data_IF_387101759962
#
_entry.id   IF_387101759962
#
_cell.length_a   1.000
_cell.length_b   1.000
_cell.length_c   1.000
_cell.angle_alpha   90.00
_cell.angle_beta   90.00
_cell.angle_gamma   90.00
#
_symmetry.space_group_name_H-M   'P 1'
#
loop_
_entity.id
_entity.type
_entity.pdbx_description
1 polymer ?
#
# COMPACT_ATOMS: atom_id res chain seq x y z
N UNK A 1 32.72 -51.19 -25.79
CA UNK A 1 31.87 -51.04 -26.05
C UNK A 1 31.78 -49.45 -25.95
N UNK A 2 31.74 -48.68 -27.22
CA UNK A 2 31.76 -47.58 -27.10
C UNK A 2 30.18 -46.75 -27.63
N UNK A 3 29.82 -45.84 -26.56
CA UNK A 3 28.83 -45.45 -27.22
C UNK A 3 29.26 -43.89 -27.38
N UNK A 4 28.70 -43.42 -28.49
CA UNK A 4 29.27 -41.45 -29.04
C UNK A 4 28.32 -40.87 -28.60
N UNK A 5 28.43 -39.76 -27.99
CA UNK A 5 28.64 -38.53 -27.46
C UNK A 5 27.30 -37.68 -28.88
N UNK A 6 26.42 -37.57 -28.88
CA UNK A 6 25.39 -36.93 -29.41
C UNK A 6 25.73 -35.56 -28.84
N UNK A 7 26.51 -34.07 -29.10
CA UNK A 7 26.34 -32.79 -28.52
C UNK A 7 25.23 -32.64 -29.60
N UNK A 8 23.97 -32.30 -29.07
CA UNK A 8 22.74 -30.94 -30.06
C UNK A 8 23.62 -29.76 -29.31
N UNK A 9 23.61 -29.03 -30.66
CA UNK A 9 23.67 -27.42 -30.38
C UNK A 9 22.70 -27.10 -30.19
N UNK A 10 23.34 -26.09 -28.63
CA UNK A 10 21.96 -25.03 -28.12
C UNK A 10 22.08 -23.94 -29.16
N UNK A 11 20.88 -23.99 -29.88
CA UNK A 11 20.48 -22.76 -30.71
C UNK A 11 19.93 -21.74 -29.64
N UNK A 12 21.02 -20.53 -29.58
CA UNK A 12 20.83 -19.21 -28.90
C UNK A 12 19.92 -18.71 -29.39
N UNK A 13 18.35 -19.15 -28.86
CA UNK A 13 17.13 -17.80 -29.94
C UNK A 13 17.25 -17.03 -28.51
N UNK A 14 18.09 -15.58 -29.16
CA UNK A 14 17.78 -14.30 -28.86
C UNK A 14 16.47 -13.95 -29.55
N UNK A 15 15.23 -13.77 -28.62
CA UNK A 15 13.97 -13.81 -28.64
C UNK A 15 13.98 -12.05 -29.48
N UNK A 16 13.51 -11.30 -29.93
CA UNK A 16 13.86 -9.91 -30.70
C UNK A 16 13.26 -9.14 -29.42
N UNK A 17 14.48 -8.24 -29.26
CA UNK A 17 13.87 -6.87 -28.44
C UNK A 17 13.03 -6.15 -28.84
N UNK A 18 11.95 -6.48 -28.93
CA UNK A 18 10.84 -5.49 -29.69
C UNK A 18 11.16 -4.17 -28.59
N UNK A 19 11.86 -3.18 -29.21
CA UNK A 19 11.76 -1.77 -28.39
C UNK A 19 10.24 -1.54 -28.57
N UNK A 20 9.42 -2.07 -27.61
CA UNK A 20 8.34 -1.22 -27.19
C UNK A 20 8.66 0.46 -26.88
N UNK A 21 7.98 0.97 -27.07
CA UNK A 21 8.18 2.69 -26.80
C UNK A 21 8.14 2.11 -24.79
N UNK A 22 8.67 2.43 -24.15
CA UNK A 22 8.67 2.88 -22.86
C UNK A 22 6.81 3.73 -22.83
N UNK A 23 5.97 3.29 -21.67
CA UNK A 23 4.87 3.96 -21.49
C UNK A 23 5.22 5.07 -21.01
N UNK A 24 4.45 6.64 -21.52
CA UNK A 24 4.93 7.92 -21.54
C UNK A 24 4.28 7.90 -19.91
N UNK A 25 5.02 8.13 -18.91
CA UNK A 25 4.74 8.36 -17.25
C UNK A 25 3.83 9.67 -17.27
N UNK A 26 2.88 9.51 -16.74
CA UNK A 26 1.45 10.73 -16.45
C UNK A 26 1.78 11.22 -15.24
N UNK A 27 1.12 12.43 -14.94
CA UNK A 27 1.58 13.08 -13.65
C UNK A 27 0.14 13.69 -13.22
N UNK A 28 -0.18 13.89 -11.79
CA UNK A 28 -1.24 14.22 -11.51
C UNK A 28 -0.68 15.28 -10.23
N UNK A 29 -1.80 16.21 -10.44
CA UNK A 29 -1.52 17.19 -8.77
C UNK A 29 -2.11 16.52 -7.72
N UNK A 30 -0.97 16.89 -6.54
CA UNK A 30 -1.09 16.06 -5.16
C UNK A 30 -1.85 17.25 -4.52
N UNK A 31 -3.00 17.33 -4.49
CA UNK A 31 -4.19 18.29 -3.77
C UNK A 31 -3.05 19.05 -3.76
N UNK A 32 -3.63 20.25 -2.16
CA UNK A 32 -3.48 21.37 -2.16
C UNK A 32 -2.11 22.00 -1.95
N UNK A 33 -0.72 20.42 -1.86
CA UNK A 33 0.36 20.92 -2.16
C UNK A 33 0.52 21.51 -3.50
N UNK A 34 0.17 21.18 -4.34
CA UNK A 34 0.02 21.55 -5.92
C UNK A 34 1.22 20.79 -6.53
N UNK A 35 2.15 20.19 -6.08
CA UNK A 35 3.67 19.53 -6.47
C UNK A 35 2.86 18.05 -7.21
N UNK A 36 3.04 18.23 -8.45
CA UNK A 36 2.76 17.42 -9.73
C UNK A 36 3.67 16.01 -9.96
N UNK A 37 3.18 15.24 -9.53
CA UNK A 37 3.58 13.92 -8.92
C UNK A 37 3.05 12.67 -10.30
N UNK A 38 4.14 11.96 -10.44
CA UNK A 38 4.12 10.71 -11.44
C UNK A 38 3.04 9.93 -10.67
N UNK A 39 2.21 9.12 -11.42
CA UNK A 39 1.15 8.61 -11.08
C UNK A 39 2.06 7.04 -10.49
N UNK A 40 2.88 6.90 -10.63
CA UNK A 40 3.92 5.90 -9.44
C UNK A 40 4.96 6.45 -9.00
N UNK A 41 4.85 6.74 -7.66
CA UNK A 41 6.49 6.67 -6.53
C UNK A 41 7.06 5.27 -6.59
N UNK A 42 8.07 5.88 -6.66
CA UNK A 42 8.82 4.68 -5.51
C UNK A 42 8.94 4.55 -4.14
N UNK A 43 8.59 3.45 -3.27
CA UNK A 43 8.47 2.92 -2.27
C UNK A 43 9.69 2.31 -2.44
N UNK A 44 10.51 2.95 -0.75
CA UNK A 44 12.01 2.16 -0.66
C UNK A 44 12.03 1.36 0.66
N UNK A 45 11.15 0.73 1.11
CA UNK A 45 10.82 -0.25 2.19
C UNK A 45 11.89 -1.52 2.25
N UNK A 46 11.55 -2.02 0.68
CA UNK A 46 12.21 -2.99 0.32
C UNK A 46 14.16 -2.56 0.04
N UNK A 47 14.54 -2.04 0.63
CA UNK A 47 16.07 -1.71 0.00
C UNK A 47 16.64 -2.47 1.39
N UNK A 48 16.83 -3.69 1.86
CA UNK A 48 17.06 -3.89 3.06
C UNK A 48 18.61 -4.77 2.43
N UNK A 49 18.82 -5.28 1.41
CA UNK A 49 19.96 -5.85 0.82
C UNK A 49 21.66 -4.86 0.82
N UNK A 50 21.42 -4.28 0.03
CA UNK A 50 22.54 -3.21 -0.42
C UNK A 50 22.68 -1.87 -1.06
N UNK A 51 23.21 -1.20 -0.83
CA UNK A 51 23.51 0.26 -1.38
C UNK A 51 22.94 0.57 -3.20
N UNK A 52 23.90 -0.43 -3.48
CA UNK A 52 24.77 -0.44 -4.87
C UNK A 52 23.06 -1.30 -5.67
N UNK A 53 22.25 -1.94 -5.15
CA UNK A 53 21.03 -2.53 -5.95
C UNK A 53 19.71 -1.25 -5.50
N UNK A 54 19.86 -0.50 -4.26
CA UNK A 54 19.05 0.52 -4.24
C UNK A 54 19.43 1.68 -5.37
N UNK A 55 20.45 1.75 -5.06
CA UNK A 55 20.58 3.24 -6.33
C UNK A 55 20.36 2.94 -7.87
N UNK A 56 20.51 1.20 -8.05
CA UNK A 56 19.96 1.12 -9.50
C UNK A 56 18.95 1.22 -9.81
N UNK A 57 17.98 0.69 -8.85
CA UNK A 57 16.54 0.72 -8.96
C UNK A 57 16.11 2.06 -9.02
N UNK A 58 16.50 3.21 -7.93
CA UNK A 58 16.63 4.94 -8.18
C UNK A 58 16.91 5.46 -9.46
N UNK A 59 17.65 4.92 -10.29
CA UNK A 59 17.86 5.56 -11.83
C UNK A 59 17.59 5.10 -12.14
N UNK A 60 16.76 3.69 -12.54
CA UNK A 60 15.79 2.96 -12.94
C UNK A 60 14.48 3.87 -13.24
N UNK A 61 14.12 3.87 -11.54
CA UNK A 61 12.99 4.17 -11.64
C UNK A 61 12.43 5.77 -12.38
N UNK A 62 13.73 6.95 -12.23
CA UNK A 62 13.99 7.94 -12.43
C UNK A 62 14.11 8.18 -14.42
N UNK A 63 15.09 6.96 -14.54
CA UNK A 63 14.61 7.00 -16.22
C UNK A 63 13.57 6.26 -16.61
N UNK A 64 12.47 5.68 -15.96
CA UNK A 64 11.33 5.54 -16.40
C UNK A 64 9.98 6.46 -15.94
N UNK A 65 10.53 8.21 -15.46
CA UNK A 65 9.97 8.93 -15.11
C UNK A 65 8.89 9.39 -13.89
N UNK A 66 9.45 8.33 -13.03
CA UNK A 66 9.32 8.75 -12.01
C UNK A 66 10.12 10.04 -11.47
N UNK A 67 9.32 10.85 -10.36
CA UNK A 67 9.49 11.50 -10.03
C UNK A 67 9.31 12.22 -8.48
N UNK A 68 8.86 11.06 -7.45
CA UNK A 68 8.83 11.27 -6.25
C UNK A 68 9.01 9.61 -5.76
N UNK A 69 10.23 10.05 -4.50
CA UNK A 69 10.30 9.07 -3.82
C UNK A 69 9.76 9.17 -2.59
N UNK A 70 9.63 7.71 -1.77
CA UNK A 70 9.05 7.66 -0.56
C UNK A 70 9.57 6.54 0.54
N UNK A 71 10.15 7.11 1.25
CA UNK A 71 10.80 6.82 2.74
C UNK A 71 10.53 6.82 3.94
N UNK A 72 10.97 6.05 5.01
CA UNK A 72 10.30 6.64 6.31
C UNK A 72 11.51 6.28 7.08
N UNK A 73 11.54 6.92 8.53
CA UNK A 73 12.44 6.50 9.58
C UNK A 73 12.38 4.82 10.16
N UNK A 74 11.49 4.38 9.55
CA UNK A 74 11.18 3.26 10.24
C UNK A 74 11.78 2.16 9.50
N UNK A 75 11.75 2.46 8.15
CA UNK A 75 12.25 1.57 7.10
C UNK A 75 13.85 0.68 6.63
N UNK A 76 14.53 0.44 8.24
CA UNK A 76 16.18 0.44 8.34
C UNK A 76 16.88 0.90 7.48
N UNK A 77 17.81 0.55 6.88
CA UNK A 77 18.55 1.49 6.13
C UNK A 77 18.50 2.51 5.14
N UNK A 78 16.74 2.11 4.90
CA UNK A 78 16.46 2.94 3.72
C UNK A 78 16.57 4.62 3.73
N UNK A 79 16.42 5.40 4.24
CA UNK A 79 17.16 6.55 4.03
C UNK A 79 18.16 7.06 4.16
N UNK A 80 19.49 5.97 4.50
CA UNK A 80 21.07 6.18 4.75
C UNK A 80 21.47 5.75 3.31
N UNK A 81 20.48 4.43 2.63
CA UNK A 81 21.03 4.18 1.32
C UNK A 81 20.67 5.38 0.17
N UNK A 82 19.42 5.50 0.08
CA UNK A 82 18.48 6.74 -0.43
C UNK A 82 19.50 8.17 -0.41
N UNK A 83 19.98 8.72 0.69
CA UNK A 83 20.87 9.85 1.37
C UNK A 83 22.44 9.19 0.20
N UNK A 84 22.87 7.98 0.20
CA UNK A 84 24.12 7.49 -0.02
C UNK A 84 23.86 7.89 -2.03
N UNK A 85 22.17 7.60 -2.52
CA UNK A 85 22.61 7.46 -3.70
C UNK A 85 22.32 9.07 -3.97
N UNK A 86 21.51 10.28 -3.58
CA UNK A 86 21.61 11.28 -3.69
C UNK A 86 22.93 11.82 -3.97
N UNK A 87 24.32 11.60 -2.47
CA UNK A 87 24.98 12.20 -2.20
C UNK A 87 26.21 11.77 -3.36
N UNK A 88 25.89 10.85 -4.39
CA UNK A 88 26.81 10.43 -5.47
C UNK A 88 26.27 11.37 -6.57
N UNK A 89 25.01 11.77 -6.66
CA UNK A 89 24.58 12.64 -7.68
C UNK A 89 23.69 11.59 -8.81
N UNK A 90 22.03 11.74 -8.80
CA UNK A 90 20.85 11.09 -9.71
C UNK A 90 21.51 11.85 -10.86
N UNK A 91 20.83 11.05 -11.84
CA UNK A 91 20.37 11.36 -13.33
C UNK A 91 19.50 12.75 -13.42
N UNK A 92 18.42 12.47 -12.26
CA UNK A 92 18.15 14.46 -12.49
C UNK A 92 18.39 15.50 -11.51
N UNK A 93 18.20 16.45 -11.53
CA UNK A 93 18.87 17.34 -10.33
C UNK A 93 17.67 17.64 -9.38
N UNK A 94 18.12 17.79 -8.33
CA UNK A 94 17.50 18.21 -6.77
C UNK A 94 16.05 18.42 -6.78
N UNK A 95 15.98 19.33 -7.74
CA UNK A 95 14.36 20.11 -7.66
C UNK A 95 13.38 19.76 -9.02
N UNK A 96 13.58 18.58 -9.34
CA UNK A 96 12.50 17.96 -10.32
C UNK A 96 12.86 16.41 -9.65
N UNK A 97 13.02 16.45 -8.73
CA UNK A 97 12.22 15.22 -7.34
C UNK A 97 11.84 15.48 -6.27
N UNK A 98 10.65 15.12 -6.00
CA UNK A 98 10.16 14.60 -4.61
C UNK A 98 10.80 13.77 -3.81
N UNK A 99 10.78 13.89 -2.50
CA UNK A 99 11.00 13.16 -1.62
C UNK A 99 10.04 13.10 -0.09
N UNK A 100 9.38 12.10 0.16
CA UNK A 100 8.98 11.96 1.64
C UNK A 100 9.81 11.12 2.42
N UNK A 101 9.40 11.43 3.39
CA UNK A 101 10.16 10.51 4.43
C UNK A 101 8.89 10.65 5.81
N UNK A 102 9.02 9.86 6.59
CA UNK A 102 7.58 9.38 7.24
C UNK A 102 8.51 9.28 8.78
N UNK A 103 7.91 9.65 9.82
CA UNK A 103 8.26 9.72 11.16
C UNK A 103 6.94 9.91 12.13
N UNK A 104 7.38 8.63 12.87
CA UNK A 104 6.13 8.00 13.67
C UNK A 104 5.62 9.34 14.61
N UNK A 105 4.20 9.25 15.39
CA UNK A 105 3.78 10.22 16.37
C UNK A 105 4.19 10.29 17.52
N UNK A 106 4.70 11.58 18.41
CA UNK A 106 5.55 11.50 19.26
C UNK A 106 4.59 12.31 20.43
N UNK A 107 4.79 12.07 21.84
CA UNK A 107 4.09 12.62 22.72
C UNK A 107 4.61 14.47 22.49
N UNK A 108 5.71 14.63 22.48
CA UNK A 108 6.76 15.46 22.27
C UNK A 108 7.39 16.47 21.37
N UNK A 109 7.47 17.78 21.54
CA UNK A 109 7.73 18.01 20.46
C UNK A 109 9.74 18.27 20.31
N UNK A 110 10.36 17.78 21.17
CA UNK A 110 11.96 18.17 20.98
C UNK A 110 12.27 16.65 20.46
N UNK A 111 11.43 15.46 20.69
CA UNK A 111 11.80 14.11 20.30
C UNK A 111 10.94 14.42 18.56
N UNK A 112 10.29 15.08 18.20
CA UNK A 112 10.15 15.34 17.16
C UNK A 112 10.96 15.99 16.08
N UNK A 113 11.60 17.13 17.08
CA UNK A 113 12.67 18.29 16.18
C UNK A 113 13.89 17.00 15.93
N UNK A 114 14.54 16.29 16.88
CA UNK A 114 15.34 15.19 16.40
C UNK A 114 14.99 14.01 15.57
N UNK A 115 14.00 13.89 15.73
CA UNK A 115 13.79 12.76 14.57
C UNK A 115 13.69 13.45 12.90
N UNK A 116 13.40 14.68 12.93
CA UNK A 116 13.53 15.61 11.73
C UNK A 116 14.69 15.60 11.25
N UNK A 117 15.72 15.69 12.17
CA UNK A 117 17.02 16.39 11.93
C UNK A 117 17.89 14.86 11.85
N UNK A 118 17.54 13.92 12.66
CA UNK A 118 17.93 12.52 11.73
C UNK A 118 17.70 12.28 10.78
N UNK A 119 16.74 12.31 9.90
CA UNK A 119 16.12 11.69 8.89
C UNK A 119 16.74 13.02 7.81
N UNK A 120 16.99 14.17 8.28
CA UNK A 120 17.79 14.82 6.67
C UNK A 120 18.95 14.72 6.58
N UNK A 121 19.69 14.56 8.14
CA UNK A 121 21.11 14.19 8.28
C UNK A 121 21.44 12.55 7.37
N UNK A 122 20.37 11.54 7.55
CA UNK A 122 20.23 10.06 7.13
C UNK A 122 20.52 9.97 5.08
N UNK A 123 19.24 11.30 4.63
CA UNK A 123 18.77 11.32 3.54
C UNK A 123 20.30 12.47 3.16
N UNK A 124 20.94 13.01 3.41
CA UNK A 124 22.08 13.76 3.04
C UNK A 124 21.11 15.21 2.53
N UNK A 125 20.29 15.78 3.21
CA UNK A 125 19.14 16.75 2.56
C UNK A 125 19.45 17.64 3.35
N UNK A 126 19.11 19.44 2.90
CA UNK A 126 18.97 20.38 3.42
C UNK A 126 17.40 20.89 3.56
N UNK A 127 16.29 20.02 2.89
CA UNK A 127 14.75 19.65 3.57
C UNK A 127 13.98 18.57 2.42
N UNK A 128 12.96 18.66 3.28
CA UNK A 128 12.13 17.55 2.44
C UNK A 128 11.20 18.10 1.41
N UNK A 129 10.30 17.79 0.84
CA UNK A 129 9.35 17.87 -0.01
C UNK A 129 8.33 17.40 0.69
N UNK A 130 7.71 16.39 1.29
CA UNK A 130 6.87 16.35 2.12
C UNK A 130 7.61 15.34 3.45
N UNK A 131 7.08 15.88 4.46
CA UNK A 131 6.85 14.72 5.87
C UNK A 131 5.45 14.32 6.37
N UNK A 132 5.65 12.91 6.17
CA UNK A 132 3.94 12.25 6.83
C UNK A 132 4.29 11.69 8.19
N UNK A 133 3.54 12.11 8.98
CA UNK A 133 3.66 11.36 10.60
C UNK A 133 3.00 10.19 9.83
N UNK A 134 3.58 9.13 10.31
CA UNK A 134 3.86 7.45 10.14
C UNK A 134 2.72 6.86 10.74
N UNK A 135 1.94 6.08 10.31
CA UNK A 135 1.36 5.12 10.99
C UNK A 135 0.22 6.05 12.42
N UNK A 136 -0.11 7.07 11.89
CA UNK A 136 -1.61 7.66 12.80
C UNK A 136 -2.86 6.67 12.60
N UNK A 137 -2.66 5.43 13.17
CA UNK A 137 -3.25 4.52 13.71
C UNK A 137 -4.11 4.29 14.72
N UNK A 138 -4.03 5.12 15.97
CA UNK A 138 -5.52 4.98 16.89
C UNK A 138 -5.44 6.33 17.37
N UNK A 139 -6.42 6.67 18.54
CA UNK A 139 -6.66 7.80 19.52
C UNK A 139 -5.29 7.99 20.03
N UNK A 140 -4.90 7.27 20.65
CA UNK A 140 -3.40 8.09 21.14
C UNK A 140 -3.39 8.83 20.17
N UNK A 141 -2.42 8.46 18.99
CA UNK A 141 -1.44 9.23 17.79
C UNK A 141 -2.40 10.60 17.38
N UNK A 142 -3.48 10.08 17.41
CA UNK A 142 -4.32 11.18 17.26
C UNK A 142 -4.53 12.52 18.20
N UNK A 143 -4.49 11.97 19.21
CA UNK A 143 -4.03 12.95 20.49
C UNK A 143 -2.68 13.54 20.72
N UNK A 144 -1.73 12.81 20.09
CA UNK A 144 -0.42 13.30 20.13
C UNK A 144 -0.34 14.48 19.10
N UNK A 145 -0.75 14.13 17.93
CA UNK A 145 -0.86 15.04 16.92
C UNK A 145 -1.71 16.11 17.05
N UNK A 146 -2.68 16.49 17.74
CA UNK A 146 -3.69 17.18 18.50
C UNK A 146 -3.53 18.49 19.33
N UNK A 147 -2.55 17.71 20.28
CA UNK A 147 -1.79 18.38 21.86
C UNK A 147 -1.27 19.50 21.05
N UNK A 148 -1.56 20.40 21.91
CA UNK A 148 -0.71 21.77 21.84
C UNK A 148 0.91 21.80 22.65
N UNK A 149 1.92 22.45 21.82
CA UNK A 149 2.82 22.24 22.02
C UNK A 149 3.50 20.83 22.13
N UNK A 150 2.76 19.96 21.47
CA UNK A 150 3.52 17.97 20.76
C UNK A 150 4.14 18.13 19.60
N UNK A 151 3.83 17.26 18.98
CA UNK A 151 4.83 16.79 18.11
C UNK A 151 4.99 17.51 16.76
N UNK A 152 3.45 17.91 16.70
CA UNK A 152 3.38 19.09 15.61
C UNK A 152 3.58 20.54 15.73
N UNK A 153 4.16 20.77 16.72
CA UNK A 153 4.60 22.01 17.02
C UNK A 153 5.86 22.07 16.21
N UNK A 154 6.90 20.55 16.38
CA UNK A 154 8.18 20.65 15.65
C UNK A 154 8.16 20.66 14.18
N UNK A 155 6.98 19.89 13.67
CA UNK A 155 6.33 19.92 12.21
C UNK A 155 5.77 21.40 11.58
N UNK A 156 5.64 22.04 12.53
CA UNK A 156 5.19 23.32 12.37
C UNK A 156 6.19 24.55 12.01
N UNK A 157 7.60 24.20 12.68
CA UNK A 157 8.50 25.00 13.06
C UNK A 157 9.42 24.71 12.08
N UNK A 158 9.29 23.31 11.87
CA UNK A 158 10.25 23.09 10.55
C UNK A 158 9.81 23.16 9.12
N UNK A 159 8.38 23.48 8.90
CA UNK A 159 8.16 23.97 8.16
C UNK A 159 8.62 25.36 7.96
N UNK A 160 8.02 26.59 8.81
CA UNK A 160 8.36 28.16 9.07
C UNK A 160 9.78 27.91 8.68
N UNK A 161 11.10 27.12 8.97
CA UNK A 161 12.19 27.30 8.70
C UNK A 161 12.72 27.10 7.04
N UNK A 162 11.68 26.04 6.70
CA UNK A 162 11.84 25.74 5.77
C UNK A 162 12.90 23.95 5.08
N UNK A 163 12.79 23.41 6.42
CA UNK A 163 13.18 22.07 6.16
C UNK A 163 12.47 21.05 6.13
N UNK A 164 11.32 21.63 5.81
CA UNK A 164 9.80 20.83 5.62
C UNK A 164 8.56 21.69 4.71
N UNK A 165 8.49 21.35 3.19
CA UNK A 165 7.95 21.90 2.84
C UNK A 165 5.90 21.56 2.61
N UNK A 166 5.32 20.43 2.83
CA UNK A 166 4.58 19.76 3.05
C UNK A 166 4.22 19.27 3.96
N UNK A 167 2.91 18.38 4.73
CA UNK A 167 2.89 17.45 5.72
C UNK A 167 1.59 17.19 5.34
N UNK A 168 1.82 15.61 5.50
CA UNK A 168 0.77 14.74 5.53
C UNK A 168 0.67 13.47 6.75
N UNK A 169 0.09 12.56 6.07
CA UNK A 169 0.08 11.38 7.25
C UNK A 169 -0.48 10.07 6.46
N UNK A 170 0.19 9.06 7.24
CA UNK A 170 0.00 7.56 6.61
C UNK A 170 -0.58 7.27 7.47
N UNK A 171 -1.48 5.73 7.07
CA UNK A 171 -2.57 5.34 8.56
C UNK A 171 -2.49 3.54 8.13
N UNK A 172 -2.75 2.66 8.91
CA UNK A 172 -3.72 2.02 8.69
C UNK A 172 -4.74 1.75 9.85
N UNK A 173 -5.12 2.63 10.34
CA UNK A 173 -6.53 2.79 11.47
C UNK A 173 -7.54 2.42 10.84
N UNK A 174 -8.43 2.83 11.84
CA UNK A 174 -9.83 1.92 11.63
C UNK A 174 -10.51 2.98 10.78
N UNK A 175 -11.55 3.48 10.27
CA UNK A 175 -12.12 4.65 9.10
C UNK A 175 -12.69 5.92 10.10
N UNK A 176 -13.03 5.60 11.22
CA UNK A 176 -12.59 6.84 12.53
C UNK A 176 -11.81 7.15 12.93
N UNK A 177 -10.74 6.60 12.86
CA UNK A 177 -9.37 7.49 12.93
C UNK A 177 -9.24 8.22 11.74
N UNK A 178 -9.20 7.61 10.67
CA UNK A 178 -8.77 8.28 9.31
C UNK A 178 -9.31 9.95 8.85
N UNK A 179 -10.76 9.40 9.49
CA UNK A 179 -11.63 10.56 9.33
C UNK A 179 -11.06 11.68 9.98
N UNK A 180 -11.23 11.18 11.48
CA UNK A 180 -11.02 12.23 11.97
C UNK A 180 -9.35 13.12 11.84
N UNK A 181 -8.40 12.20 11.77
CA UNK A 181 -7.42 12.89 10.92
C UNK A 181 -7.26 14.54 9.88
N UNK A 182 -8.53 13.30 8.69
CA UNK A 182 -8.42 14.29 7.51
C UNK A 182 -9.23 15.68 8.36
N UNK A 183 -10.16 15.15 9.21
CA UNK A 183 -11.02 16.84 9.97
C UNK A 183 -9.84 17.45 10.82
N UNK A 184 -9.04 17.26 11.24
CA UNK A 184 -8.20 17.93 11.94
C UNK A 184 -7.31 19.48 10.88
N UNK A 185 -7.28 19.56 10.34
CA UNK A 185 -6.66 20.49 9.04
C UNK A 185 -5.43 20.71 8.87
N UNK A 186 -5.16 19.74 9.72
CA UNK A 186 -3.39 20.02 10.05
C UNK A 186 -2.82 18.98 8.46
N UNK A 187 -2.95 18.48 7.48
CA UNK A 187 -2.49 17.78 6.93
C UNK A 187 -2.69 18.31 5.00
N UNK A 188 -1.84 18.27 4.47
CA UNK A 188 -2.20 18.45 3.10
C UNK A 188 -2.08 17.03 2.17
N UNK A 189 -2.04 16.25 2.59
CA UNK A 189 -1.72 14.61 2.01
C UNK A 189 -2.23 13.76 2.57
N UNK A 190 -2.49 12.33 2.09
CA UNK A 190 -3.00 11.23 3.43
C UNK A 190 -2.60 10.20 2.69
N UNK A 191 -1.91 9.03 2.55
CA UNK A 191 -1.33 7.91 2.56
C UNK A 191 -2.05 6.95 2.85
N UNK A 192 -2.77 6.46 2.29
CA UNK A 192 -3.98 4.83 2.22
C UNK A 192 -3.83 3.61 1.52
N UNK A 193 -4.64 2.63 2.28
CA UNK A 193 -4.42 1.36 1.65
C UNK A 193 -6.28 1.47 1.25
N UNK A 194 -6.18 1.48 -0.36
CA UNK A 194 -7.42 1.60 -1.28
C UNK A 194 -6.77 0.23 -2.25
N UNK A 195 -8.01 -0.69 -2.41
CA UNK A 195 -7.36 -1.89 -3.79
C UNK A 195 -8.75 -2.36 -4.29
N UNK A 196 -8.68 -3.08 -5.27
CA UNK A 196 -10.11 -3.75 -5.20
C UNK A 196 -10.49 -4.63 -5.10
N UNK A 197 -9.93 -5.49 -4.05
CA UNK A 197 -9.63 -6.21 -2.85
C UNK A 197 -9.70 -5.68 -1.60
N UNK A 198 -10.21 -4.29 -1.20
CA UNK A 198 -9.80 -3.75 0.24
C UNK A 198 -10.37 -2.42 -0.35
N UNK A 199 -11.59 -1.62 -0.52
CA UNK A 199 -12.26 -0.52 -0.15
C UNK A 199 -12.94 0.36 0.60
N UNK A 200 -12.96 -0.36 1.72
CA UNK A 200 -13.14 0.49 2.88
C UNK A 200 -12.83 1.49 3.17
N UNK A 201 -12.12 1.86 2.75
CA UNK A 201 -11.24 3.87 3.02
C UNK A 201 -11.69 4.68 1.88
N UNK A 202 -12.28 4.16 0.92
CA UNK A 202 -13.52 5.02 0.05
C UNK A 202 -13.48 6.41 0.57
N UNK A 203 -14.33 6.24 1.80
CA UNK A 203 -15.10 7.40 2.12
C UNK A 203 -14.22 8.35 2.82
N UNK A 204 -13.05 7.84 3.41
CA UNK A 204 -11.60 8.22 3.60
C UNK A 204 -11.07 9.34 2.06
N UNK A 205 -10.94 8.64 1.09
CA UNK A 205 -10.58 9.25 -0.20
C UNK A 205 -11.87 10.50 -0.37
N UNK A 206 -13.05 9.97 -0.66
CA UNK A 206 -13.96 11.73 -0.48
C UNK A 206 -13.82 12.49 0.56
N UNK A 207 -13.43 11.94 1.27
CA UNK A 207 -12.95 13.28 2.82
C UNK A 207 -12.02 13.87 2.44
N UNK A 208 -10.96 13.40 1.60
CA UNK A 208 -9.27 14.23 1.73
C UNK A 208 -9.67 15.18 0.10
N UNK A 209 -10.70 14.41 -0.55
CA UNK A 209 -10.50 15.14 -1.90
C UNK A 209 -11.55 16.17 -1.53
N UNK A 210 -12.48 16.56 -0.88
CA UNK A 210 -13.33 17.33 -0.38
C UNK A 210 -12.47 18.57 -0.01
N UNK A 211 -11.28 18.26 0.84
CA UNK A 211 -10.41 19.42 1.46
C UNK A 211 -8.91 19.41 0.82
N UNK A 212 -9.18 18.91 -0.67
CA UNK A 212 -8.12 19.20 -2.00
C UNK A 212 -6.92 18.66 -1.08
N UNK A 213 -6.88 17.55 -0.17
CA UNK A 213 -5.58 16.62 -0.28
C UNK A 213 -5.18 16.38 -1.13
N UNK A 214 -3.78 15.31 -1.23
CA UNK A 214 -2.98 14.46 -2.54
C UNK A 214 -3.48 13.44 -1.58
N UNK A 215 -3.98 12.41 -2.31
CA UNK A 215 -4.20 11.02 -2.09
C UNK A 215 -3.42 9.97 -2.70
N UNK A 216 -2.29 9.27 -1.69
CA UNK A 216 -1.27 8.28 -2.04
C UNK A 216 -1.34 6.66 -1.53
N UNK A 217 -2.20 5.98 -2.56
CA UNK A 217 -2.36 4.41 -2.13
C UNK A 217 -0.85 3.95 -1.98
N UNK A 218 -0.78 3.13 -0.54
CA UNK A 218 0.55 2.09 -0.38
C UNK A 218 0.43 0.81 -0.45
N UNK A 219 1.37 -0.07 -0.85
CA UNK A 219 1.37 -1.06 -0.77
C UNK A 219 0.31 -1.89 -1.94
N UNK A 220 -0.44 -1.31 -3.08
CA UNK A 220 -1.00 -1.83 -4.01
C UNK A 220 -0.93 -3.45 -4.99
N UNK A 221 0.48 -3.75 -4.61
CA UNK A 221 0.37 -5.31 -5.39
C UNK A 221 0.68 -5.92 -3.65
N UNK A 222 1.10 -5.70 -2.83
CA UNK A 222 1.56 -6.68 -1.91
C UNK A 222 0.38 -6.76 -1.12
N UNK A 223 -0.35 -5.71 -0.37
CA UNK A 223 -1.61 -5.52 0.34
C UNK A 223 -2.97 -5.20 -0.43
N UNK A 224 -2.74 -5.06 -1.22
CA UNK A 224 -3.47 -5.33 -2.20
C UNK A 224 -3.86 -7.14 -2.54
N UNK A 225 -3.27 -7.88 -2.78
CA UNK A 225 -3.27 -9.37 -2.84
C UNK A 225 -2.66 -10.17 -3.38
N UNK A 226 -1.09 -9.21 -3.07
CA UNK A 226 0.11 -10.35 -3.48
C UNK A 226 0.10 -10.74 -4.84
N UNK A 227 -0.59 -9.38 -5.38
CA UNK A 227 -0.68 -9.79 -7.21
C UNK A 227 0.31 -9.82 -8.18
N UNK A 228 1.72 -9.89 -7.72
CA UNK A 228 3.26 -10.27 -7.96
C UNK A 228 2.99 -11.58 -8.74
N UNK A 229 2.27 -12.77 -7.24
CA UNK A 229 2.10 -14.17 -7.19
C UNK A 229 0.93 -14.27 -7.18
N UNK A 230 -0.08 -14.39 -8.35
CA UNK A 230 -1.63 -14.98 -7.64
C UNK A 230 -1.99 -15.96 -7.78
N UNK A 231 -3.05 -16.47 -7.59
CA UNK A 231 -3.24 -18.20 -7.95
C UNK A 231 -3.77 -18.01 -8.85
N UNK A 232 -3.60 -19.58 -9.49
CA UNK A 232 -4.06 -19.64 -10.99
C UNK A 232 -5.50 -19.35 -11.55
N UNK A 233 -6.74 -19.87 -10.51
CA UNK A 233 -7.74 -19.48 -10.54
C UNK A 233 -8.64 -17.76 -10.59
N UNK A 234 -7.25 -16.80 -9.58
CA UNK A 234 -7.58 -15.57 -10.00
C UNK A 234 -6.82 -14.97 -11.61
N UNK A 235 -5.78 -15.46 -12.08
CA UNK A 235 -5.14 -14.96 -13.12
C UNK A 235 -6.19 -15.80 -14.21
N UNK A 236 -6.97 -16.89 -14.36
CA UNK A 236 -7.83 -17.04 -15.01
C UNK A 236 -9.00 -15.98 -15.23
N UNK A 237 -10.01 -15.70 -14.25
CA UNK A 237 -10.67 -14.99 -13.87
C UNK A 237 -10.32 -13.65 -14.14
N UNK A 238 -9.02 -13.35 -14.20
CA UNK A 238 -8.76 -11.74 -14.77
C UNK A 238 -8.40 -11.74 -16.10
N UNK A 239 -8.34 -12.54 -16.77
CA UNK A 239 -8.03 -12.35 -18.51
C UNK A 239 -9.03 -11.61 -19.16
N UNK A 240 -8.08 -10.87 -20.56
CA UNK A 240 -6.68 -10.89 -21.34
C UNK A 240 -6.18 -10.88 -19.73
N UNK A 241 -6.33 -9.59 -18.85
CA UNK A 241 -5.31 -8.95 -18.31
C UNK A 241 -5.10 -9.58 -16.59
N UNK A 242 -3.56 -9.25 -16.44
CA UNK A 242 -3.33 -9.78 -15.30
C UNK A 242 -3.43 -8.91 -13.77
N UNK A 243 -4.24 -9.74 -12.90
CA UNK A 243 -4.51 -9.13 -11.74
C UNK A 243 -3.71 -8.01 -11.36
N UNK A 244 -2.55 -7.83 -11.22
CA UNK A 244 -1.63 -6.62 -10.89
C UNK A 244 -2.00 -5.92 -12.22
N UNK A 245 -2.04 -5.68 -13.06
CA UNK A 245 -2.55 -4.66 -14.09
C UNK A 245 -3.64 -4.06 -13.41
N UNK A 246 -4.71 -5.06 -13.82
CA UNK A 246 -6.16 -4.55 -13.67
C UNK A 246 -6.43 -3.98 -11.99
N UNK A 247 -5.36 -4.04 -10.93
CA UNK A 247 -5.93 -3.26 -9.47
C UNK A 247 -4.76 -2.19 -10.08
N UNK A 248 -3.73 -2.06 -10.23
CA UNK A 248 -3.40 -1.02 -11.08
C UNK A 248 -4.27 0.32 -12.02
N UNK A 249 -5.05 -0.14 -12.99
CA UNK A 249 -6.05 0.30 -13.58
C UNK A 249 -7.48 0.45 -13.18
N UNK A 250 -7.80 -0.52 -11.86
CA UNK A 250 -9.19 0.10 -11.28
C UNK A 250 -8.28 1.32 -10.12
N UNK A 251 -7.67 1.60 -9.76
CA UNK A 251 -6.92 2.58 -8.37
C UNK A 251 -6.15 4.03 -9.72
N UNK A 252 -5.58 3.71 -11.28
CA UNK A 252 -5.33 4.90 -12.30
C UNK A 252 -6.49 5.61 -12.79
N UNK A 253 -8.05 4.78 -13.02
CA UNK A 253 -9.14 5.18 -13.32
C UNK A 253 -9.66 6.08 -12.16
N UNK A 254 -9.19 6.32 -11.04
CA UNK A 254 -9.98 7.42 -10.02
C UNK A 254 -9.37 8.28 -9.82
N UNK A 255 -9.87 9.21 -10.54
CA UNK A 255 -9.09 10.77 -10.64
C UNK A 255 -9.13 11.12 -9.02
N UNK A 256 -9.42 11.00 -8.14
CA UNK A 256 -9.02 11.60 -6.98
C UNK A 256 -7.95 10.81 -6.49
N UNK A 257 -7.53 10.04 -6.59
CA UNK A 257 -5.73 9.51 -6.52
C UNK A 257 -5.08 9.93 -7.22
N UNK A 258 -3.95 10.23 -6.17
CA UNK A 258 -2.50 11.18 -7.41
C UNK A 258 -2.09 10.38 -7.39
N UNK A 259 -1.09 9.63 -6.95
CA UNK A 259 -0.07 8.63 -7.05
C UNK A 259 -0.27 7.10 -6.28
N UNK A 260 0.84 6.23 -6.49
CA UNK A 260 0.52 4.56 -6.04
C UNK A 260 1.87 4.23 -5.67
N UNK A 261 2.17 3.96 -4.67
CA UNK A 261 3.45 3.38 -4.57
C UNK A 261 3.78 1.81 -5.18
N UNK A 262 5.61 2.34 -5.78
CA UNK A 262 5.99 0.78 -6.22
C UNK A 262 7.09 0.40 -5.63
N UNK A 263 6.74 -0.45 -4.79
CA UNK A 263 8.27 -1.05 -3.64
C UNK A 263 8.94 -1.35 -4.74
N UNK A 264 9.79 -1.63 -5.53
CA UNK A 264 10.54 -2.52 -5.79
C UNK A 264 11.83 -2.57 -5.28
N UNK A 265 12.58 -3.63 -5.46
CA UNK A 265 13.64 -4.07 -4.35
C UNK A 265 14.46 -3.86 -5.64
N UNK A 266 14.51 -4.28 -6.82
CA UNK A 266 14.84 -4.35 -7.94
C UNK A 266 15.04 -3.65 -8.95
N UNK A 267 15.43 -3.16 -10.32
CA UNK A 267 15.42 -2.40 -11.59
C UNK A 267 14.10 -3.37 -12.35
N UNK A 268 14.48 -4.43 -11.99
CA UNK A 268 13.55 -5.16 -12.96
C UNK A 268 11.71 -4.94 -12.66
N UNK A 269 12.00 -4.79 -11.13
CA UNK A 269 10.63 -4.95 -10.33
C UNK A 269 9.39 -3.78 -10.82
N UNK A 270 10.55 -3.16 -11.49
CA UNK A 270 9.75 -1.53 -12.09
C UNK A 270 8.66 -1.45 -13.63
N UNK A 271 8.93 -2.74 -13.49
CA UNK A 271 8.84 -2.77 -15.40
C UNK A 271 7.14 -3.41 -15.42
N UNK A 272 6.25 -4.31 -14.94
CA UNK A 272 5.84 -4.88 -15.28
C UNK A 272 4.35 -3.27 -14.39
N UNK A 273 4.73 -3.17 -12.99
CA UNK A 273 3.61 -2.17 -12.55
C UNK A 273 3.40 -0.84 -13.39
N UNK A 274 4.71 -0.56 -14.35
CA UNK A 274 4.87 0.95 -14.86
C UNK A 274 4.22 0.77 -16.41
N UNK A 275 4.09 -0.66 -16.71
CA UNK A 275 3.73 -0.86 -18.59
C UNK A 275 2.30 -0.46 -18.22
N UNK A 276 1.21 0.05 -17.31
CA UNK A 276 0.58 0.97 -17.14
C UNK A 276 0.48 2.16 -17.36
N UNK A 277 1.60 2.57 -16.74
CA UNK A 277 1.38 5.02 -16.18
C UNK A 277 1.29 5.22 -17.54
N UNK A 278 0.94 5.02 -18.06
CA UNK A 278 0.65 5.91 -19.33
C UNK A 278 -0.84 6.11 -19.40
N UNK A 279 -1.74 5.36 -18.95
CA UNK A 279 -3.48 4.90 -18.96
C UNK A 279 -3.90 5.35 -17.94
N UNK A 280 -4.46 6.59 -17.95
CA UNK A 280 -5.30 7.10 -16.45
C UNK A 280 -6.29 7.33 -16.69
N UNK A 281 -6.96 7.50 -17.81
CA UNK A 281 -8.88 7.44 -18.48
C UNK A 281 -9.05 6.17 -17.68
N UNK A 282 -10.52 6.62 -17.55
CA UNK A 282 -11.25 5.51 -17.30
C UNK A 282 -11.48 3.94 -17.78
N UNK A 283 -12.11 3.18 -16.82
CA UNK A 283 -12.10 1.68 -17.43
C UNK A 283 -12.55 1.29 -18.26
N UNK A 284 -12.03 0.26 -19.18
CA UNK A 284 -12.28 0.35 -20.72
C UNK A 284 -13.78 -0.90 -20.50
N UNK A 285 -14.35 -0.92 -21.46
CA UNK A 285 -15.54 -1.42 -21.44
C UNK A 285 -15.23 -3.42 -21.42
N UNK A 286 -13.66 -3.70 -21.46
CA UNK A 286 -13.09 -5.23 -21.32
C UNK A 286 -12.87 -5.08 -19.49
N UNK A 287 -12.39 -4.12 -19.44
CA UNK A 287 -11.34 -3.82 -17.58
C UNK A 287 -13.23 -4.37 -17.09
N UNK A 288 -14.56 -3.56 -17.31
CA UNK A 288 -15.18 -3.29 -16.30
C UNK A 288 -15.93 -4.78 -16.34
N UNK A 289 -15.91 -5.51 -17.78
CA UNK A 289 -16.15 -6.62 -17.88
C UNK A 289 -15.67 -7.93 -17.05
N UNK A 290 -14.52 -7.77 -16.77
CA UNK A 290 -13.61 -8.72 -15.69
C UNK A 290 -14.40 -8.58 -14.61
N UNK A 291 -14.23 -7.09 -14.05
CA UNK A 291 -14.54 -7.01 -12.54
C UNK A 291 -16.32 -7.65 -12.38
N UNK A 292 -16.48 -7.27 -13.07
CA UNK A 292 -18.71 -7.27 -13.14
C UNK A 292 -17.85 -9.25 -13.23
N UNK A 293 -17.13 -10.37 -13.78
CA UNK A 293 -17.17 -11.26 -14.24
C UNK A 293 -16.39 -12.05 -12.15
N UNK A 294 -15.10 -11.44 -11.58
CA UNK A 294 -14.79 -10.99 -10.58
C UNK A 294 -16.48 -11.20 -9.23
N UNK A 295 -17.00 -10.27 -9.50
CA UNK A 295 -18.19 -9.68 -8.57
C UNK A 295 -18.81 -11.10 -8.35
N UNK A 296 -19.44 -11.57 -9.85
CA UNK A 296 -20.32 -12.61 -10.16
C UNK A 296 -20.01 -13.98 -9.47
N UNK A 297 -18.52 -14.19 -9.87
CA UNK A 297 -17.88 -15.48 -9.30
C UNK A 297 -18.22 -15.37 -7.68
N UNK A 298 -17.85 -14.24 -7.09
CA UNK A 298 -18.16 -13.99 -5.60
C UNK A 298 -19.35 -14.25 -5.36
N UNK A 299 -20.19 -13.89 -6.21
CA UNK A 299 -21.19 -13.99 -5.54
C UNK A 299 -21.66 -15.63 -5.60
N UNK A 300 -21.40 -15.99 -6.62
CA UNK A 300 -22.04 -17.05 -6.99
C UNK A 300 -21.31 -18.17 -5.73
N UNK A 301 -20.15 -18.41 -5.88
CA UNK A 301 -19.20 -18.85 -4.91
C UNK A 301 -19.82 -18.86 -3.05
N UNK A 302 -20.08 -17.46 -2.85
CA UNK A 302 -20.13 -17.44 -1.50
C UNK A 302 -21.50 -17.45 -0.79
N UNK A 303 -22.43 -17.51 -2.14
CA UNK A 303 -23.75 -17.20 -2.37
C UNK A 303 -24.61 -16.26 -0.86
N UNK A 304 -25.22 -17.06 0.86
CA UNK A 304 -25.36 -16.47 1.51
C UNK A 304 -24.46 -16.10 2.40
N UNK A 305 -23.26 -17.15 2.20
CA UNK A 305 -21.93 -16.48 3.44
C UNK A 305 -21.24 -15.46 3.41
N UNK A 306 -21.75 -14.53 2.03
CA UNK A 306 -20.80 -13.50 2.03
C UNK A 306 -21.03 -12.18 2.79
N UNK A 307 -19.61 -11.76 3.73
CA UNK A 307 -19.81 -10.79 4.17
C UNK A 307 -19.58 -9.80 3.32
N UNK A 308 -20.84 -8.66 3.18
CA UNK A 308 -20.54 -7.26 3.05
C UNK A 308 -19.43 -6.05 3.68
N UNK A 309 -19.11 -6.72 4.34
CA UNK A 309 -18.08 -5.76 5.06
C UNK A 309 -18.67 -4.25 5.46
N UNK A 310 -19.60 -4.54 5.84
CA UNK A 310 -20.82 -3.25 6.32
C UNK A 310 -20.02 -2.76 8.06
N UNK A 311 -19.16 -3.47 9.02
CA UNK A 311 -19.03 -3.54 10.20
C UNK A 311 -19.65 -3.03 11.20
N UNK A 312 -21.47 -3.32 11.26
CA UNK A 312 -22.23 -3.86 11.96
C UNK A 312 -21.53 -3.94 13.08
N UNK A 313 -21.79 -5.53 12.55
CA UNK A 313 -20.81 -6.35 14.16
C UNK A 313 -19.95 -6.20 14.86
N UNK A 314 -19.26 -5.00 14.36
CA UNK A 314 -18.38 -4.04 15.72
C UNK A 314 -18.97 -3.34 16.67
N UNK A 315 -18.23 -3.28 18.00
CA UNK A 315 -17.31 -3.83 18.44
C UNK A 315 -17.69 -5.48 18.85
N UNK A 316 -16.78 -6.30 19.00
CA UNK A 316 -16.31 -7.74 19.37
C UNK A 316 -16.14 -7.54 20.61
N UNK A 317 -16.60 -8.34 21.44
CA UNK A 317 -16.16 -8.25 23.05
C UNK A 317 -15.07 -9.03 23.31
N UNK A 318 -14.18 -9.61 22.38
CA UNK A 318 -13.04 -10.52 22.43
C UNK A 318 -12.09 -9.84 21.23
N UNK A 319 -12.33 -8.47 20.55
CA UNK A 319 -11.43 -7.68 19.94
C UNK A 319 -11.65 -8.67 18.61
N UNK A 320 -12.24 -9.13 18.42
CA UNK A 320 -12.18 -9.62 16.74
C UNK A 320 -12.75 -8.71 15.78
N UNK A 321 -11.43 -8.37 14.92
CA UNK A 321 -11.81 -7.48 13.43
C UNK A 321 -12.53 -8.65 12.67
N UNK A 322 -13.71 -8.69 13.10
CA UNK A 322 -15.04 -9.88 12.18
C UNK A 322 -15.32 -9.53 10.46
N UNK A 323 -15.13 -8.53 10.31
CA UNK A 323 -15.34 -7.87 8.75
C UNK A 323 -13.41 -7.99 8.01
N UNK A 324 -12.76 -8.30 8.61
CA UNK A 324 -11.32 -7.85 7.94
C UNK A 324 -11.08 -9.33 7.62
N UNK A 325 -11.33 -10.32 9.05
CA UNK A 325 -11.52 -11.73 9.40
C UNK A 325 -12.23 -12.29 8.03
N UNK A 326 -13.68 -12.15 8.08
CA UNK A 326 -14.77 -12.70 6.87
C UNK A 326 -14.09 -12.09 5.49
N UNK A 327 -13.49 -11.01 5.43
CA UNK A 327 -13.36 -10.20 4.56
C UNK A 327 -11.88 -11.00 3.78
N UNK A 328 -11.07 -12.20 4.20
CA UNK A 328 -9.90 -12.90 3.88
C UNK A 328 -10.81 -14.13 3.80
N UNK A 329 -11.67 -14.26 4.49
CA UNK A 329 -12.23 -16.22 4.10
C UNK A 329 -13.17 -15.74 2.63
N UNK A 330 -13.50 -14.40 2.35
CA UNK A 330 -14.35 -14.21 0.94
C UNK A 330 -13.47 -14.51 -0.10
N UNK A 331 -11.74 -13.61 0.31
CA UNK A 331 -11.22 -13.89 -1.01
C UNK A 331 -10.07 -15.30 -1.06
N UNK A 332 -10.21 -16.24 -0.05
CA UNK A 332 -9.71 -17.55 0.23
C UNK A 332 -11.10 -18.38 -0.97
N UNK A 333 -11.64 -18.35 -0.35
CA UNK A 333 -13.03 -18.94 -1.36
C UNK A 333 -13.43 -18.72 -2.57
N UNK A 334 -13.42 -17.34 -2.99
CA UNK A 334 -14.00 -16.74 -4.03
C UNK A 334 -12.79 -17.06 -4.87
N UNK A 335 -11.50 -16.66 -5.00
CA UNK A 335 -10.68 -16.46 -5.96
C UNK A 335 -9.34 -17.61 -5.40
N UNK A 336 -9.57 -18.15 -4.62
CA UNK A 336 -8.34 -18.88 -4.04
C UNK A 336 -6.98 -17.94 -3.20
N UNK A 337 -6.99 -17.06 -2.53
CA UNK A 337 -6.37 -16.07 -2.49
C UNK A 337 -5.85 -16.82 -1.10
N UNK A 338 -5.63 -18.27 -1.10
CA UNK A 338 -5.20 -18.88 0.26
C UNK A 338 -3.71 -18.39 1.07
N UNK A 339 -3.00 -18.11 0.34
CA UNK A 339 -1.46 -17.92 0.59
C UNK A 339 -1.64 -16.16 0.80
N UNK A 340 -2.32 -15.24 0.23
CA UNK A 340 -2.38 -14.08 0.51
C UNK A 340 -3.29 -14.05 2.28
N UNK A 341 -4.40 -14.68 2.30
CA UNK A 341 -5.35 -15.13 3.46
C UNK A 341 -4.47 -15.33 4.51
N UNK A 342 -3.18 -16.35 4.20
CA UNK A 342 -2.65 -16.93 5.41
C UNK A 342 -1.73 -15.69 5.53
N UNK A 343 -1.11 -15.20 4.99
CA UNK A 343 0.00 -14.06 4.95
C UNK A 343 -0.69 -13.05 5.92
N UNK A 344 -1.95 -12.42 5.60
CA UNK A 344 -2.96 -11.29 6.46
C UNK A 344 -3.44 -12.18 7.66
N UNK A 345 -3.81 -13.17 7.46
CA UNK A 345 -4.64 -13.41 8.71
C UNK A 345 -3.18 -14.11 10.44
N UNK A 346 -2.60 -14.36 10.12
CA UNK A 346 -1.10 -14.29 10.91
C UNK A 346 -0.67 -12.70 11.37
N UNK A 347 -0.98 -11.91 10.97
CA UNK A 347 -0.85 -10.26 11.58
C UNK A 347 -1.82 -10.07 12.41
N UNK A 348 -2.72 -10.73 12.73
CA UNK A 348 -3.14 -10.61 13.59
C UNK A 348 -2.88 -11.39 14.82
N UNK A 349 -3.26 -10.41 16.01
CA UNK A 349 -2.64 -10.97 17.49
C UNK A 349 -1.01 -10.22 17.66
N UNK A 350 -0.25 -10.14 16.14
CA UNK A 350 1.16 -10.05 16.15
C UNK A 350 1.44 -8.88 15.11
N UNK A 351 0.95 -7.79 14.80
CA UNK A 351 1.01 -6.40 14.16
C UNK A 351 0.74 -5.40 15.07
N UNK A 352 0.49 -5.62 16.31
CA UNK A 352 -0.22 -4.67 16.92
C UNK A 352 -1.08 -3.85 16.14
N UNK A 353 -1.12 -2.15 16.55
CA UNK A 353 -1.67 -1.28 15.80
C UNK A 353 -1.92 -1.17 14.25
N UNK A 354 -0.59 -1.68 13.38
CA UNK A 354 -0.28 -1.99 12.20
C UNK A 354 -1.83 -2.76 11.80
N UNK A 355 -2.12 -3.60 12.36
CA UNK A 355 -3.24 -4.70 11.77
C UNK A 355 -3.68 -5.09 12.95
N UNK A 356 -4.60 -4.47 13.53
CA UNK A 356 -5.37 -4.66 14.83
C UNK A 356 -6.28 -5.62 14.27
N UNK A 357 -6.82 -6.32 15.95
CA UNK A 357 -7.13 -7.36 16.11
C UNK A 357 -6.96 -8.63 16.39
N UNK A 358 -8.29 -9.75 16.78
CA UNK A 358 -7.98 -10.81 17.19
C UNK A 358 -8.19 -12.11 16.22
N UNK A 359 -7.76 -13.23 15.96
CA UNK A 359 -7.91 -14.14 15.26
C UNK A 359 -9.46 -14.76 15.44
N UNK A 360 -9.86 -15.52 14.12
CA UNK A 360 -11.38 -15.74 14.36
C UNK A 360 -11.37 -16.98 15.69
N UNK A 361 -10.76 -17.97 16.09
CA UNK A 361 -10.66 -18.61 16.72
C UNK A 361 -10.44 -17.88 18.26
N UNK A 362 -10.66 -17.11 18.74
CA UNK A 362 -10.88 -16.20 20.06
C UNK A 362 -12.39 -16.20 20.43
N UNK A 363 -13.28 -16.57 18.87
CA UNK A 363 -14.99 -16.43 19.48
C UNK A 363 -15.19 -17.19 20.51
N UNK A 364 -16.13 -16.44 21.21
CA UNK A 364 -16.86 -17.22 22.76
C UNK A 364 -18.10 -17.56 22.44
N UNK A 365 -18.44 -17.08 20.97
CA UNK A 365 -20.05 -17.47 20.05
C UNK A 365 -20.95 -16.92 21.42
N UNK A 366 -20.56 -15.59 22.27
CA UNK A 366 -21.62 -15.09 23.04
C UNK A 366 -22.89 -14.32 21.53
N UNK A 367 -23.28 -14.39 20.30
CA UNK A 367 -24.00 -14.06 19.43
C UNK A 367 -24.30 -12.64 19.61
N UNK A 368 -23.44 -11.73 20.38
CA UNK A 368 -23.35 -10.02 19.89
C UNK A 368 -23.83 -9.43 18.49
N UNK A 369 -22.75 -10.33 17.75
CA UNK A 369 -22.79 -10.18 16.17
C UNK A 369 -24.14 -10.12 15.49
N UNK A 370 -24.54 -11.41 15.94
CA UNK A 370 -25.81 -12.12 15.08
C UNK A 370 -27.24 -10.94 14.86
N UNK A 371 -27.27 -10.41 15.50
CA UNK A 371 -28.45 -9.15 15.42
C UNK A 371 -28.42 -8.21 14.76
N UNK A 372 -26.80 -8.16 14.63
CA UNK A 372 -26.43 -6.70 13.94
C UNK A 372 -25.80 -6.92 12.41
N UNK A 373 -26.03 -8.57 12.06
CA UNK A 373 -25.47 -8.38 10.71
C UNK A 373 -26.97 -7.99 10.01
N UNK A 374 -26.25 -7.26 8.71
CA UNK A 374 -27.65 -6.97 7.29
C UNK A 374 -27.93 -8.48 6.95
N UNK A 375 -26.88 -9.14 6.74
CA UNK A 375 -26.47 -10.54 5.43
C UNK A 375 -27.23 -11.46 6.67
N UNK A 376 -27.80 -11.53 7.91
CA UNK A 376 -28.30 -12.94 8.57
C UNK A 376 -27.05 -14.09 8.45
N UNK A 377 -25.78 -13.44 8.79
CA UNK A 377 -24.76 -14.45 8.86
C UNK A 377 -24.31 -15.37 9.63
N UNK A 378 -24.18 -16.77 9.97
CA UNK A 378 -23.81 -17.19 11.14
C UNK A 378 -21.97 -16.83 11.23
N UNK A 379 -21.92 -15.93 11.63
CA UNK A 379 -21.02 -15.18 12.21
C UNK A 379 -19.91 -16.04 12.99
N UNK A 380 -20.29 -16.67 14.29
CA UNK A 380 -19.58 -17.79 14.75
C UNK A 380 -18.75 -18.50 14.12
N UNK A 381 -19.64 -19.49 13.08
CA UNK A 381 -19.02 -20.68 12.48
C UNK A 381 -18.35 -20.30 11.41
N UNK A 382 -18.42 -18.53 10.43
CA UNK A 382 -17.54 -18.38 9.39
C UNK A 382 -16.05 -17.66 10.05
N UNK A 383 -16.42 -17.47 11.38
CA UNK A 383 -14.96 -17.24 12.08
C UNK A 383 -13.95 -18.89 12.07
N UNK A 384 -15.13 -19.48 12.82
CA UNK A 384 -14.24 -20.90 12.74
C UNK A 384 -13.41 -21.06 11.39
N UNK A 385 -14.11 -21.49 10.62
CA UNK A 385 -14.12 -21.95 8.69
C UNK A 385 -13.09 -20.95 8.97
N UNK A 386 -12.91 -19.74 8.78
CA UNK A 386 -11.70 -18.77 8.24
C UNK A 386 -11.08 -19.25 9.51
N UNK A 387 -10.59 -19.12 10.60
CA UNK A 387 -9.17 -20.10 11.49
C UNK A 387 -8.56 -21.44 10.71
N UNK A 388 -9.52 -22.32 10.70
CA UNK A 388 -9.33 -23.58 10.32
C UNK A 388 -8.35 -23.62 8.46
N UNK A 389 -9.24 -22.74 7.70
CA UNK A 389 -8.43 -22.63 6.20
C UNK A 389 -7.26 -21.72 6.42
N UNK A 390 -7.48 -20.63 6.64
CA UNK A 390 -5.95 -19.36 7.56
C UNK A 390 -5.13 -19.70 8.33
N UNK A 391 -5.63 -20.60 9.22
CA UNK A 391 -4.13 -20.55 10.12
C UNK A 391 -3.37 -21.29 9.74
N UNK A 392 -1.84 -20.88 10.05
CA UNK A 392 -0.51 -21.67 9.68
C UNK A 392 0.52 -20.92 9.53
N UNK A 393 1.56 -21.30 8.95
CA UNK A 393 2.52 -20.24 8.95
C UNK A 393 2.08 -19.29 7.53
N UNK A 394 2.19 -18.10 7.84
CA UNK A 394 2.46 -16.90 6.85
C UNK A 394 3.62 -17.37 5.84
N UNK A 395 3.06 -17.70 4.76
CA UNK A 395 4.23 -17.37 3.59
C UNK A 395 5.31 -15.81 3.97
N UNK A 396 6.37 -15.93 3.94
CA UNK A 396 7.23 -15.02 4.14
C UNK A 396 6.93 -13.53 3.47
N UNK A 397 7.20 -12.18 4.20
CA UNK A 397 7.24 -11.48 3.38
C UNK A 397 8.17 -11.19 2.55
N UNK A 398 8.26 -10.51 1.26
CA UNK A 398 9.51 -10.39 0.27
C UNK A 398 10.44 -9.87 1.35
N UNK A 399 10.69 -9.10 2.20
CA UNK A 399 11.26 -8.16 2.79
C UNK A 399 11.61 -8.91 4.71
N UNK A 400 11.23 -10.11 4.83
CA UNK A 400 11.52 -10.96 5.67
C UNK A 400 12.13 -11.72 6.30
#
# INVERSE_FOLDING_TARGET
LYFPNHQSPITNHQLPITHYPLPIMQYRRFGKTNLKLSVFSLGTMRYLNNVETAHQTIEKALSLGINHIETARGYGKSEEYLGTAIKSGLSVPRNQLYITTKIPPCADADTMHQYIDESLQRLNLDYLDCLGIHGLNTRQHLEWVETKNGCMQAVHEAVNDGRVKHIGFSTHGALEIILAAINTDLFEFVNLHYYYFFQRNNLAIEAATKKDMGVFIISPADKGGRLYTPPDKLKELCQPFTPLELNYRFLLSDSRITTLSVGAATPEELIAPLAVSHNINELTTEEIKVFKNLENQKNQVLETDKCSQCYACLPCPENINIPEVLRLRNLAVAYDMIDYGKYRYAMFENAGHWFPGMKGNRCTECGDCLPKCPENLDIPALLNDTHERLNGKGGRRLWG
#
